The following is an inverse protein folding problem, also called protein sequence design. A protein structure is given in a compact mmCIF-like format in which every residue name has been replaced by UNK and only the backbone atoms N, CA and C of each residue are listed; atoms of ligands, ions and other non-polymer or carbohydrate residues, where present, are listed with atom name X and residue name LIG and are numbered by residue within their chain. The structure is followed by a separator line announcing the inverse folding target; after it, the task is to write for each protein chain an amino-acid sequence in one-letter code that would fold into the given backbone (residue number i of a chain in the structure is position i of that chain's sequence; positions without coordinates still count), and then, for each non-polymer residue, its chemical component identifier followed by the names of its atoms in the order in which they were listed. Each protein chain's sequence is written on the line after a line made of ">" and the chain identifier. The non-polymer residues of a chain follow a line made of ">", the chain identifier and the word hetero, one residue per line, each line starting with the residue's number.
data_IF_128389573482
#
_entry.id   IF_128389573482
#
_cell.length_a   1.000
_cell.length_b   1.000
_cell.length_c   1.000
_cell.angle_alpha   90.00
_cell.angle_beta   90.00
_cell.angle_gamma   90.00
#
_symmetry.space_group_name_H-M   'P 1'
#
loop_
_entity.id
_entity.type
_entity.pdbx_description
1 polymer ?
#
# COMPACT_ATOMS: atom_id res chain seq x y z
N UNK A 1 0.59 -10.39 -1.75
CA UNK A 1 -0.46 -9.92 -2.39
C UNK A 1 -1.62 -11.22 -1.31
N UNK A 2 -2.61 -10.76 -1.26
CA UNK A 2 -3.93 -11.54 -0.51
C UNK A 2 -4.31 -12.78 -2.08
N UNK A 3 -4.51 -12.44 -2.78
CA UNK A 3 -4.58 -12.81 -4.29
C UNK A 3 -6.35 -13.33 -4.31
N UNK A 4 -7.26 -13.60 -4.81
CA UNK A 4 -8.63 -14.56 -5.25
C UNK A 4 -8.66 -15.93 -4.53
N UNK A 5 -9.36 -15.93 -3.54
CA UNK A 5 -9.31 -17.46 -2.80
C UNK A 5 -10.07 -18.46 -3.32
N UNK A 6 -10.34 -19.48 -3.84
CA UNK A 6 -11.46 -20.61 -4.18
C UNK A 6 -12.52 -20.43 -3.18
N UNK A 7 -13.97 -20.76 -3.35
CA UNK A 7 -14.63 -20.37 -3.17
C UNK A 7 -15.11 -21.29 -1.66
N UNK A 8 -14.17 -22.64 -2.10
CA UNK A 8 -14.47 -23.76 -0.82
C UNK A 8 -13.29 -23.37 0.03
N UNK A 9 -12.51 -22.53 -0.20
CA UNK A 9 -11.37 -22.47 0.92
C UNK A 9 -11.99 -22.25 2.84
N UNK A 10 -11.73 -23.17 3.72
CA UNK A 10 -11.96 -23.13 5.17
C UNK A 10 -11.34 -21.61 5.67
N UNK A 11 -11.83 -20.76 6.64
CA UNK A 11 -11.54 -19.96 7.41
C UNK A 11 -10.03 -18.94 6.83
N UNK A 12 -10.42 -18.46 5.31
CA UNK A 12 -9.55 -17.61 4.55
C UNK A 12 -8.89 -16.52 5.92
N UNK A 13 -9.20 -16.00 6.62
CA UNK A 13 -9.18 -14.84 7.31
C UNK A 13 -7.87 -15.49 8.24
N UNK A 14 -7.93 -16.68 8.92
CA UNK A 14 -7.13 -17.44 10.20
C UNK A 14 -5.96 -17.76 8.59
N UNK A 15 -6.43 -18.47 7.58
CA UNK A 15 -4.79 -18.95 6.55
C UNK A 15 -4.25 -17.48 6.36
N UNK A 16 -5.23 -16.57 6.14
CA UNK A 16 -4.09 -15.73 5.62
C UNK A 16 -3.36 -14.64 6.62
N UNK A 17 -4.04 -14.73 7.56
CA UNK A 17 -3.20 -14.03 8.85
C UNK A 17 -1.83 -14.90 9.16
N UNK A 18 -2.25 -16.15 9.33
CA UNK A 18 -0.96 -16.56 9.53
C UNK A 18 0.20 -16.85 8.54
N UNK A 19 -0.02 -17.09 7.51
CA UNK A 19 0.72 -16.66 6.48
C UNK A 19 1.67 -15.21 6.37
N UNK A 20 0.87 -14.40 6.69
CA UNK A 20 1.66 -12.76 7.18
C UNK A 20 2.11 -12.77 8.09
N UNK A 21 1.89 -13.45 9.01
CA UNK A 21 3.15 -13.68 10.17
C UNK A 21 3.75 -14.25 9.70
N UNK A 22 4.32 -15.54 9.28
CA UNK A 22 5.24 -16.20 9.00
C UNK A 22 5.98 -15.59 8.27
N UNK A 23 5.55 -14.85 7.56
CA UNK A 23 5.80 -14.11 6.21
C UNK A 23 6.71 -12.72 7.13
N UNK A 24 6.36 -12.35 8.08
CA UNK A 24 6.48 -10.73 8.45
C UNK A 24 7.64 -11.10 9.54
N UNK A 25 7.37 -12.17 10.34
CA UNK A 25 8.49 -12.53 11.05
C UNK A 25 9.94 -13.52 10.81
N UNK A 26 10.25 -13.51 9.24
CA UNK A 26 10.97 -14.13 8.51
C UNK A 26 11.71 -12.96 8.21
N UNK A 27 10.89 -12.02 7.42
CA UNK A 27 11.68 -10.59 7.22
C UNK A 27 12.23 -9.68 8.56
N UNK A 28 11.30 -9.63 9.40
CA UNK A 28 11.50 -9.42 10.94
C UNK A 28 13.31 -9.60 11.30
N UNK A 29 13.47 -10.85 11.05
CA UNK A 29 15.12 -11.15 11.37
C UNK A 29 16.18 -10.95 10.42
N UNK A 30 16.06 -10.17 9.37
CA UNK A 30 16.52 -9.81 7.97
C UNK A 30 16.40 -8.38 8.09
N UNK A 31 15.70 -7.09 8.73
CA UNK A 31 15.30 -6.36 9.11
C UNK A 31 14.68 -5.39 8.02
N UNK A 32 13.56 -6.21 7.71
CA UNK A 32 13.29 -6.20 5.91
C UNK A 32 11.17 -5.86 7.01
N UNK A 33 10.95 -4.69 6.00
CA UNK A 33 9.51 -4.31 6.36
C UNK A 33 8.69 -5.46 5.13
N UNK A 34 7.28 -5.89 5.95
CA UNK A 34 6.43 -6.84 5.78
C UNK A 34 5.10 -5.67 4.76
N UNK A 35 4.57 -5.45 3.68
CA UNK A 35 3.30 -4.70 3.17
C UNK A 35 2.28 -5.64 3.22
N UNK A 36 1.57 -5.17 3.45
CA UNK A 36 -0.13 -6.04 2.75
C UNK A 36 -0.55 -4.49 1.94
N UNK A 37 -1.19 -5.10 1.01
CA UNK A 37 -2.12 -3.99 0.26
C UNK A 37 -3.43 -4.43 -0.04
N UNK A 38 -4.12 -3.63 0.58
CA UNK A 38 -5.84 -3.66 0.17
C UNK A 38 -6.10 -3.38 -0.63
N UNK A 39 -7.03 -4.03 -1.75
CA UNK A 39 -7.13 -3.45 -3.17
C UNK A 39 -8.29 -3.74 -3.33
N UNK A 40 -9.68 -2.52 -3.52
CA UNK A 40 -10.74 -2.26 -3.81
C UNK A 40 -11.39 -2.86 -4.69
N UNK A 41 -12.76 -3.63 -4.57
CA UNK A 41 -13.47 -4.47 -5.32
C UNK A 41 -13.59 -4.30 -6.41
N UNK A 42 -13.88 -2.76 -6.97
CA UNK A 42 -14.24 -2.57 -8.13
C UNK A 42 -13.00 -2.68 -8.87
N UNK A 43 -11.28 -2.64 -8.61
CA UNK A 43 -10.38 -2.89 -9.05
C UNK A 43 -10.27 -4.28 -9.43
N UNK A 44 -10.01 -4.95 -8.25
CA UNK A 44 -10.11 -6.65 -8.42
C UNK A 44 -11.04 -7.05 -7.45
N UNK A 45 -12.40 -8.01 -8.44
CA UNK A 45 -13.41 -8.00 -8.05
C UNK A 45 -12.87 -9.57 -7.05
N UNK A 46 -13.52 -9.79 -5.84
CA UNK A 46 -13.13 -10.85 -5.63
C UNK A 46 -11.74 -11.61 -4.39
N UNK A 47 -11.30 -10.06 -4.57
CA UNK A 47 -9.93 -10.09 -3.96
C UNK A 47 -10.27 -10.33 -2.00
N UNK A 48 -9.32 -11.30 -1.54
CA UNK A 48 -9.66 -11.53 -0.06
C UNK A 48 -9.41 -9.94 0.48
N UNK A 49 -8.06 -9.57 0.21
CA UNK A 49 -7.76 -8.26 1.45
C UNK A 49 -8.69 -6.98 0.77
N UNK A 50 -10.02 -6.92 1.06
CA UNK A 50 -10.63 -5.73 -0.01
C UNK A 50 -10.84 -4.26 0.82
N UNK A 51 -10.61 -4.74 1.78
CA UNK A 51 -11.23 -2.90 3.05
C UNK A 51 -9.68 -2.44 3.13
N UNK A 52 -9.56 -1.48 3.59
CA UNK A 52 -8.54 -0.64 4.54
C UNK A 52 -8.35 -1.22 6.35
N UNK A 53 -10.30 -1.38 6.62
CA UNK A 53 -10.34 -1.88 8.07
C UNK A 53 -10.30 -3.18 8.06
N UNK A 54 -10.32 -4.13 7.13
CA UNK A 54 -9.78 -5.54 7.14
C UNK A 54 -8.23 -6.14 7.23
N UNK A 55 -7.48 -4.91 6.43
CA UNK A 55 -6.02 -4.87 6.61
C UNK A 55 -5.63 -4.34 7.95
N UNK A 56 -6.47 -3.05 8.42
CA UNK A 56 -6.00 -2.40 10.07
C UNK A 56 -6.26 -4.22 11.15
N UNK A 57 -7.36 -5.03 10.47
CA UNK A 57 -7.65 -6.01 11.76
C UNK A 57 -6.68 -7.23 11.83
N UNK A 58 -6.37 -7.26 10.47
CA UNK A 58 -4.98 -8.16 10.09
C UNK A 58 -3.91 -7.74 10.83
N UNK A 59 -3.71 -6.40 10.88
CA UNK A 59 -2.30 -5.50 11.17
C UNK A 59 -2.44 -6.11 12.96
N UNK A 60 -3.72 -5.38 13.80
CA UNK A 60 -3.86 -5.39 14.91
C UNK A 60 -3.63 -7.43 15.63
N UNK A 61 -4.16 -8.16 14.61
CA UNK A 61 -4.39 -9.36 15.01
C UNK A 61 -2.93 -9.94 14.93
N UNK A 62 -1.53 -10.26 13.83
CA UNK A 62 -0.54 -10.10 14.06
C UNK A 62 0.06 -9.53 14.79
N UNK A 63 0.18 -8.33 15.17
CA UNK A 63 0.95 -7.83 16.24
C UNK A 63 2.45 -7.29 15.86
N UNK A 64 2.41 -7.79 14.62
CA UNK A 64 4.07 -7.37 14.44
C UNK A 64 4.44 -6.07 14.26
N UNK A 65 5.73 -5.64 14.63
CA UNK A 65 6.65 -4.16 14.24
C UNK A 65 6.58 -3.51 12.82
N UNK A 66 7.11 -5.09 11.90
CA UNK A 66 7.88 -4.67 10.81
C UNK A 66 6.72 -4.78 9.84
N UNK A 67 5.38 -5.45 9.95
CA UNK A 67 4.25 -5.19 9.41
C UNK A 67 2.90 -4.09 9.47
N UNK A 68 3.31 -3.00 7.96
CA UNK A 68 2.51 -2.29 7.33
C UNK A 68 1.54 -2.48 6.33
N UNK A 69 0.79 -1.38 6.24
CA UNK A 69 -0.63 -0.95 5.16
C UNK A 69 0.81 -0.31 4.10
N UNK A 70 0.85 -0.46 2.20
CA UNK A 70 0.99 -0.07 1.26
C UNK A 70 -0.44 0.64 1.23
N UNK A 71 -0.45 1.65 0.66
CA UNK A 71 -1.67 2.31 0.45
C UNK A 71 -0.83 3.86 -0.17
N UNK A 72 -0.77 4.29 -1.44
CA UNK A 72 -0.65 5.33 -2.40
C UNK A 72 -0.96 4.99 -3.71
N UNK A 73 -2.63 5.87 -3.85
CA UNK A 73 -3.09 5.99 -5.17
C UNK A 73 -3.89 7.16 -5.37
N UNK A 74 -3.67 7.84 -6.36
CA UNK A 74 -4.45 8.70 -7.03
C UNK A 74 -5.89 8.20 -7.72
N UNK A 75 -7.09 9.05 -7.06
CA UNK A 75 -8.20 8.78 -7.62
C UNK A 75 -8.55 10.05 -8.48
N UNK A 76 -9.28 9.79 -9.83
CA UNK A 76 -9.41 8.36 -10.21
C UNK A 76 -9.13 7.71 -10.68
N UNK A 77 -7.88 8.19 -11.33
CA UNK A 77 -7.10 7.43 -12.75
C UNK A 77 -6.15 6.83 -12.08
N UNK A 78 -5.73 7.01 -11.03
CA UNK A 78 -4.38 6.68 -10.38
C UNK A 78 -2.91 7.05 -11.15
N UNK A 79 -3.13 8.07 -11.11
CA UNK A 79 -1.69 9.11 -12.01
C UNK A 79 -1.11 9.77 -11.49
N UNK A 80 -0.06 9.91 -11.54
CA UNK A 80 0.85 10.67 -10.80
C UNK A 80 0.85 11.72 -9.74
N UNK A 81 0.90 11.77 -8.66
CA UNK A 81 0.92 12.42 -7.88
C UNK A 81 0.61 13.94 -6.97
N UNK A 82 1.28 14.48 -8.39
CA UNK A 82 1.34 15.85 -8.63
C UNK A 82 0.25 16.21 -9.85
N UNK A 83 -0.93 15.57 -10.36
CA UNK A 83 -1.73 15.31 -10.95
C UNK A 83 -2.85 15.79 -10.26
N UNK A 84 -3.77 16.92 -11.05
CA UNK A 84 -5.11 17.03 -9.96
C UNK A 84 -5.31 15.80 -9.85
N UNK A 85 -6.82 15.80 -9.00
CA UNK A 85 -7.45 14.86 -8.67
C UNK A 85 -8.30 15.10 -7.58
N UNK A 86 -8.70 14.18 -6.65
CA UNK A 86 -9.83 14.03 -5.62
C UNK A 86 -9.02 14.57 -4.15
N UNK A 87 -7.56 14.06 -4.27
CA UNK A 87 -6.93 13.89 -3.28
C UNK A 87 -5.42 15.09 -3.43
N UNK A 88 -5.64 15.99 -2.68
CA UNK A 88 -3.93 16.73 -2.58
C UNK A 88 -2.73 16.28 -1.62
N UNK A 89 -2.04 15.22 -2.57
CA UNK A 89 -1.00 14.13 -2.31
C UNK A 89 0.29 15.66 -2.15
N UNK A 90 0.48 16.67 -2.07
CA UNK A 90 1.44 17.45 -1.86
C UNK A 90 0.98 17.95 -0.82
N UNK A 91 -0.29 18.31 -0.26
CA UNK A 91 -0.54 18.38 1.64
C UNK A 91 -0.06 16.82 1.71
N UNK A 92 -0.65 15.62 1.68
CA UNK A 92 -0.49 14.54 2.37
C UNK A 92 0.91 13.94 2.49
N UNK A 93 1.68 14.46 1.36
CA UNK A 93 3.20 13.35 0.85
C UNK A 93 4.27 14.53 2.25
N UNK A 94 4.07 15.95 2.38
CA UNK A 94 4.14 16.89 3.50
C UNK A 94 4.09 16.62 4.65
N UNK A 95 2.53 15.58 5.18
CA UNK A 95 2.57 15.64 6.08
C UNK A 95 3.15 14.07 6.72
N UNK A 96 3.11 13.05 5.82
CA UNK A 96 4.05 11.61 5.71
C UNK A 96 5.48 12.45 6.34
N UNK A 97 5.99 13.42 5.50
CA UNK A 97 7.67 13.59 5.84
C UNK A 97 7.56 14.28 6.93
N UNK A 98 6.91 15.10 7.53
CA UNK A 98 6.43 15.84 9.09
C UNK A 98 6.85 14.82 10.11
N UNK A 99 6.17 14.00 10.06
CA UNK A 99 5.57 12.62 10.93
C UNK A 99 7.14 12.07 11.04
N UNK A 100 7.50 11.29 9.86
CA UNK A 100 8.84 10.11 9.65
C UNK A 100 9.11 10.81 8.64
N UNK A 101 10.39 11.26 8.07
CA UNK A 101 11.21 11.45 7.04
C UNK A 101 12.02 10.68 6.25
N UNK A 102 11.77 9.55 7.40
CA UNK A 102 12.49 8.25 7.00
C UNK A 102 11.92 7.00 6.40
N UNK A 103 10.21 7.30 6.18
CA UNK A 103 9.40 6.29 5.87
C UNK A 103 9.29 6.30 4.16
N UNK A 104 9.68 4.87 3.58
CA UNK A 104 9.81 4.30 2.37
C UNK A 104 8.24 4.53 1.99
N UNK A 105 8.02 5.17 0.82
CA UNK A 105 6.50 5.11 0.17
C UNK A 105 6.85 4.55 -0.87
N UNK A 106 6.09 3.71 -1.48
CA UNK A 106 5.53 2.58 -2.57
C UNK A 106 4.79 3.94 -3.49
N UNK A 107 5.02 3.99 -4.83
CA UNK A 107 3.82 4.85 -5.20
C UNK A 107 3.50 3.48 -6.70
N UNK A 108 2.19 2.96 -6.88
CA UNK A 108 2.04 3.04 -7.87
C UNK A 108 1.15 3.20 -8.08
N UNK A 109 1.53 4.16 -9.36
CA UNK A 109 0.46 5.02 -10.50
C UNK A 109 1.01 4.71 -11.86
N UNK A 110 -0.03 5.29 -12.07
CA UNK A 110 -0.39 5.09 -14.23
C UNK A 110 0.94 6.26 -14.65
N UNK A 111 1.64 6.22 -15.55
CA UNK A 111 2.49 7.14 -16.35
C UNK A 111 2.01 7.73 -17.57
N UNK A 112 1.47 9.20 -17.46
CA UNK A 112 1.28 9.43 -19.10
C UNK A 112 2.86 10.70 -20.02
N UNK A 113 3.05 9.64 -20.69
CA UNK A 113 3.83 10.49 -21.53
C UNK A 113 3.51 12.10 -21.86
N UNK A 114 2.39 12.59 -21.98
CA UNK A 114 1.85 13.98 -21.98
C UNK A 114 2.13 14.76 -20.80
N UNK A 115 2.79 14.13 -19.23
CA UNK A 115 3.07 14.66 -17.85
C UNK A 115 4.38 14.81 -18.04
N UNK A 116 4.94 14.61 -18.86
CA UNK A 116 6.53 15.01 -18.95
C UNK A 116 7.39 13.61 -18.68
N UNK A 117 8.94 13.98 -17.67
CA UNK A 117 9.57 12.62 -17.62
C UNK A 117 8.91 11.82 -16.54
N UNK A 118 8.73 10.42 -16.53
CA UNK A 118 8.34 9.78 -15.21
C UNK A 118 7.99 10.08 -14.10
N UNK A 119 9.42 11.21 -13.46
CA UNK A 119 9.87 11.47 -12.19
C UNK A 119 10.04 12.72 -11.81
N UNK A 120 9.82 13.78 -12.29
CA UNK A 120 9.86 15.14 -12.94
C UNK A 120 9.02 16.02 -11.13
N UNK A 121 7.69 15.23 -10.93
CA UNK A 121 7.55 15.37 -9.79
C UNK A 121 7.88 15.36 -8.48
N UNK A 122 8.45 14.08 -8.36
CA UNK A 122 9.56 13.71 -7.40
C UNK A 122 10.38 14.91 -6.43
N UNK A 123 10.97 15.29 -7.55
CA UNK A 123 11.49 16.45 -7.08
C UNK A 123 10.94 17.98 -7.08
N UNK A 124 9.81 18.27 -7.40
CA UNK A 124 9.08 19.17 -7.39
C UNK A 124 7.97 19.01 -6.46
N UNK A 125 7.63 17.84 -5.80
CA UNK A 125 7.27 17.73 -4.48
C UNK A 125 7.95 17.83 -3.17
N UNK A 126 9.32 18.31 -3.42
CA UNK A 126 10.28 18.08 -2.35
C UNK A 126 11.14 16.70 -1.65
N UNK A 127 10.34 15.38 -2.60
CA UNK A 127 10.91 14.44 -2.27
C UNK A 127 12.19 13.90 -3.01
N UNK A 128 12.56 12.71 -2.17
CA UNK A 128 14.08 11.88 -2.86
C UNK A 128 13.73 10.71 -3.26
N UNK A 129 14.65 9.89 -4.26
CA UNK A 129 14.65 8.59 -4.53
C UNK A 129 15.48 8.03 -3.57
#
# INVERSE_FOLDING_TARGET
>A
MAGIPPSSEPDLPKVFQDNVAYAAEKFGKADIMCLIEPINHYTVPGYFLSSYEQAKDIIDAVKLPNLKIQYIAQVPSRDEPNTPGEIDYQYVLRQLQAANPNWTIGLEHNFHEAHGSPRDWVQQLGLSM
#
